data_IF_226845293596
#
_entry.id   IF_226845293596
#
_cell.length_a   1.000
_cell.length_b   1.000
_cell.length_c   1.000
_cell.angle_alpha   90.00
_cell.angle_beta   90.00
_cell.angle_gamma   90.00
#
_symmetry.space_group_name_H-M   'P 1'
#
loop_
_entity.id
_entity.type
_entity.pdbx_description
1 polymer ?
#
# COMPACT_ATOMS: atom_id res chain seq x y z
N UNK A 1 -3.73 8.37 -13.87
CA UNK A 1 -4.93 9.10 -13.39
C UNK A 1 -5.66 9.17 -11.92
N UNK A 2 -6.34 10.28 -11.41
CA UNK A 2 -6.84 10.56 -10.45
C UNK A 2 -8.13 9.76 -9.88
N UNK A 3 -7.63 9.02 -9.33
CA UNK A 3 -8.98 7.71 -8.77
C UNK A 3 -9.21 8.47 -6.92
N UNK A 4 -10.63 8.87 -6.91
CA UNK A 4 -11.32 9.35 -5.92
C UNK A 4 -11.44 8.33 -4.92
N UNK A 5 -10.23 7.64 -3.86
CA UNK A 5 -10.61 6.59 -2.72
C UNK A 5 -11.60 7.11 -1.64
N UNK A 6 -12.09 6.47 -1.20
CA UNK A 6 -13.28 6.46 -0.08
C UNK A 6 -12.15 6.14 1.10
N UNK A 7 -11.63 6.94 1.87
CA UNK A 7 -10.75 7.07 3.12
C UNK A 7 -11.45 7.65 4.20
N UNK A 8 -12.93 7.60 4.40
CA UNK A 8 -13.83 8.84 5.84
C UNK A 8 -14.82 7.42 6.26
N UNK A 9 -15.24 7.29 7.43
CA UNK A 9 -15.88 6.97 7.66
C UNK A 9 -17.12 7.28 7.88
N UNK A 10 -18.26 6.83 7.88
CA UNK A 10 -20.01 7.77 7.57
C UNK A 10 -20.07 8.19 8.45
N UNK A 11 -19.42 7.77 9.90
CA UNK A 11 -20.09 8.33 10.95
C UNK A 11 -18.75 8.59 11.53
N UNK A 12 -18.08 9.93 11.01
CA UNK A 12 -16.78 10.05 11.62
C UNK A 12 -16.46 10.15 13.15
N UNK A 13 -17.54 11.10 13.81
CA UNK A 13 -17.82 10.75 15.34
C UNK A 13 -18.13 9.31 16.37
N UNK A 14 -17.77 8.16 15.42
CA UNK A 14 -17.79 7.11 16.06
C UNK A 14 -15.98 6.42 15.89
N UNK A 15 -15.43 6.80 16.79
CA UNK A 15 -14.06 5.90 16.40
C UNK A 15 -14.16 4.55 16.45
N UNK A 16 -13.21 4.07 15.37
CA UNK A 16 -13.15 2.70 15.17
C UNK A 16 -12.14 2.24 16.09
N UNK A 17 -11.96 0.66 16.15
CA UNK A 17 -10.90 -0.23 16.37
C UNK A 17 -9.83 0.42 15.67
N UNK A 18 -8.93 -0.44 16.01
CA UNK A 18 -7.50 -0.28 15.28
C UNK A 18 -7.00 -1.31 14.29
N UNK A 19 -8.08 -2.35 14.54
CA UNK A 19 -8.54 -3.97 13.55
C UNK A 19 -9.26 -3.33 12.34
N UNK A 20 -10.50 -2.59 12.43
CA UNK A 20 -10.64 -1.95 11.66
C UNK A 20 -10.71 -1.18 10.62
N UNK A 21 -9.75 -0.02 11.36
CA UNK A 21 -8.90 1.16 10.37
C UNK A 21 -8.06 0.29 9.62
N UNK A 22 -7.81 -0.82 10.19
CA UNK A 22 -6.63 -1.93 9.45
C UNK A 22 -7.08 -2.62 8.25
N UNK A 23 -8.84 -2.99 8.55
CA UNK A 23 -9.49 -3.21 7.54
C UNK A 23 -9.69 -2.77 6.07
N UNK A 24 -10.27 -1.06 6.68
CA UNK A 24 -10.51 0.09 5.73
C UNK A 24 -8.94 0.37 5.01
N UNK A 25 -7.95 0.38 5.85
CA UNK A 25 -6.90 0.54 5.29
C UNK A 25 -6.28 -0.34 3.93
N UNK A 26 -7.04 -1.47 4.15
CA UNK A 26 -6.84 -2.70 3.29
C UNK A 26 -7.36 -2.23 1.90
N UNK A 27 -8.48 -1.84 1.70
CA UNK A 27 -9.43 -1.31 0.64
C UNK A 27 -8.84 0.14 -0.30
N UNK A 28 -8.17 0.52 0.67
CA UNK A 28 -7.34 2.03 0.40
C UNK A 28 -6.07 1.47 -0.19
N UNK A 29 -5.69 0.69 0.35
CA UNK A 29 -4.16 -0.09 -0.14
C UNK A 29 -4.42 -0.63 -1.74
N UNK A 30 -5.24 -1.59 -1.69
CA UNK A 30 -5.90 -2.40 -3.28
C UNK A 30 -6.04 -1.19 -3.92
N UNK A 31 -7.14 0.20 -3.29
CA UNK A 31 -6.93 1.11 -4.90
C UNK A 31 -5.82 1.60 -5.39
N UNK A 32 -4.58 1.67 -4.22
CA UNK A 32 -3.37 2.46 -4.65
C UNK A 32 -2.54 1.96 -5.82
N UNK A 33 -2.67 0.35 -5.42
CA UNK A 33 -1.90 -0.82 -5.95
C UNK A 33 -2.50 -0.74 -7.38
N UNK A 34 -3.72 -0.61 -7.25
CA UNK A 34 -4.41 -0.66 -8.68
C UNK A 34 -4.38 0.45 -9.79
N UNK A 35 -4.04 1.33 -9.13
CA UNK A 35 -4.25 2.88 -9.47
C UNK A 35 -2.34 3.10 -9.95
N UNK A 36 -1.46 2.97 -9.01
CA UNK A 36 -0.06 2.64 -9.98
C UNK A 36 -0.45 1.42 -10.21
N UNK A 37 -0.68 0.11 -10.81
CA UNK A 37 -0.24 -0.63 -12.09
C UNK A 37 -1.28 -0.29 -13.28
N UNK A 38 -1.88 0.96 -13.39
CA UNK A 38 -2.72 2.01 -14.74
C UNK A 38 -1.95 2.85 -15.06
N UNK A 39 -1.40 3.42 -13.78
CA UNK A 39 -0.44 4.37 -14.08
C UNK A 39 1.09 4.00 -15.10
N UNK A 40 1.32 2.68 -14.57
CA UNK A 40 2.53 2.33 -15.32
C UNK A 40 2.49 1.73 -16.84
N UNK A 41 0.54 1.64 -16.81
CA UNK A 41 0.39 1.26 -18.53
C UNK A 41 0.52 2.78 -19.35
N UNK A 42 -0.40 3.60 -18.52
CA UNK A 42 -0.55 5.05 -18.87
C UNK A 42 0.72 5.77 -19.10
N UNK A 43 2.07 5.80 -18.78
CA UNK A 43 3.41 5.56 -18.89
C UNK A 43 4.05 5.09 -19.86
N UNK A 44 3.23 4.54 -20.76
CA UNK A 44 3.30 3.69 -21.99
C UNK A 44 4.67 2.29 -21.63
N UNK A 45 4.48 2.06 -19.88
CA UNK A 45 4.95 0.79 -20.07
C UNK A 45 4.12 -0.84 -20.00
N UNK A 46 4.29 -1.94 -20.75
CA UNK A 46 3.82 -2.87 -21.05
C UNK A 46 3.97 -4.23 -19.90
N UNK A 47 2.81 -4.50 -19.40
CA UNK A 47 2.65 -5.95 -19.18
C UNK A 47 2.65 -7.16 -20.40
N UNK A 48 3.75 -7.58 -20.05
CA UNK A 48 3.52 -8.73 -21.07
C UNK A 48 2.25 -10.23 -20.95
N UNK A 49 1.35 -10.24 -20.00
CA UNK A 49 0.49 -10.91 -19.38
C UNK A 49 -0.34 -10.70 -18.06
N UNK A 50 -1.18 -10.99 -17.96
CA UNK A 50 -1.95 -11.20 -16.08
C UNK A 50 -0.93 -11.69 -15.29
N UNK A 51 -0.62 -12.63 -15.34
CA UNK A 51 0.55 -13.25 -14.41
C UNK A 51 1.07 -11.69 -13.86
N UNK A 52 2.38 -11.21 -14.72
CA UNK A 52 3.01 -10.23 -14.35
C UNK A 52 2.01 -8.62 -13.93
N UNK A 53 1.25 -8.73 -15.10
CA UNK A 53 0.55 -7.45 -14.05
C UNK A 53 -0.10 -7.88 -12.78
N UNK A 54 -0.93 -9.06 -12.00
CA UNK A 54 -1.39 -9.56 -10.95
C UNK A 54 0.28 -9.28 -9.89
N UNK A 55 0.98 -9.69 -10.58
CA UNK A 55 2.38 -9.84 -9.76
C UNK A 55 3.06 -8.31 -9.67
N UNK A 56 2.92 -7.59 -10.51
CA UNK A 56 3.18 -5.86 -10.39
C UNK A 56 2.34 -5.53 -9.09
N UNK A 57 0.62 -5.95 -8.87
CA UNK A 57 -0.12 -5.07 -8.22
C UNK A 57 0.20 -5.90 -6.75
N UNK A 58 0.86 -7.22 -6.26
CA UNK A 58 1.09 -7.52 -5.15
C UNK A 58 2.53 -6.84 -4.70
N UNK A 59 3.40 -6.61 -5.59
CA UNK A 59 4.76 -5.76 -4.95
C UNK A 59 4.16 -4.67 -4.28
N UNK A 60 3.29 -3.86 -5.47
CA UNK A 60 2.59 -2.52 -4.82
C UNK A 60 2.03 -2.47 -3.29
N UNK A 61 1.09 -4.13 -3.50
CA UNK A 61 0.22 -4.12 -1.83
C UNK A 61 0.63 -4.45 -0.38
N UNK A 62 2.33 -4.78 -0.91
CA UNK A 62 3.46 -5.13 0.08
C UNK A 62 3.98 -4.44 0.57
N UNK A 63 4.56 -3.25 -0.56
CA UNK A 63 5.49 -2.22 -0.02
C UNK A 63 4.23 -1.30 0.64
N UNK A 64 2.89 -1.29 0.13
CA UNK A 64 1.84 -0.35 0.96
C UNK A 64 2.04 -0.81 2.62
N UNK A 65 2.00 -2.12 2.86
CA UNK A 65 1.58 -2.80 4.17
C UNK A 65 2.98 -2.80 4.80
N UNK A 66 4.09 -2.51 3.97
CA UNK A 66 5.16 -2.19 4.78
C UNK A 66 5.21 -0.67 5.09
N UNK A 67 4.80 0.21 4.37
CA UNK A 67 4.83 1.85 4.80
C UNK A 67 4.07 2.03 5.81
N UNK A 68 2.72 1.08 5.45
CA UNK A 68 1.46 1.29 6.84
C UNK A 68 1.92 0.91 8.13
N UNK A 69 3.06 0.48 8.14
CA UNK A 69 3.47 -0.37 9.41
C UNK A 69 4.55 0.85 10.49
N UNK A 70 5.24 1.24 9.07
CA UNK A 70 6.28 2.17 9.38
C UNK A 70 5.62 3.52 10.00
N UNK A 71 4.38 4.14 9.41
CA UNK A 71 4.02 4.84 9.68
C UNK A 71 3.15 5.21 10.80
N UNK A 72 2.82 3.82 11.08
CA UNK A 72 1.96 3.45 12.32
C UNK A 72 2.80 3.21 13.30
N UNK A 73 4.03 3.14 13.46
CA UNK A 73 4.90 2.83 14.13
C UNK A 73 5.42 4.39 14.81
N UNK A 74 5.56 5.04 13.70
CA UNK A 74 5.37 6.73 14.16
C UNK A 74 4.36 7.36 14.90
N UNK A 75 3.25 7.10 14.53
CA UNK A 75 2.10 7.82 15.02
C UNK A 75 0.85 7.15 15.89
N UNK A 76 0.96 5.69 16.14
CA UNK A 76 0.58 4.98 17.15
C UNK A 76 0.96 4.68 18.33
N UNK A 77 0.12 4.19 19.29
CA UNK A 77 0.32 3.31 20.38
C UNK A 77 0.58 2.00 19.80
N UNK A 78 1.52 1.23 20.21
CA UNK A 78 2.13 -0.50 20.24
C UNK A 78 1.72 -1.09 20.41
N UNK A 79 -0.06 -0.88 20.98
CA UNK A 79 -1.38 -1.47 21.13
C UNK A 79 -2.46 -1.59 19.63
N UNK A 80 -2.74 -0.45 19.36
CA UNK A 80 -3.25 -0.13 18.04
C UNK A 80 -2.04 -0.68 17.35
N UNK A 81 -1.16 -0.20 16.86
CA UNK A 81 -0.04 -0.63 16.02
C UNK A 81 0.09 -2.59 15.71
N UNK A 82 -0.10 -3.06 16.64
CA UNK A 82 -0.37 -4.28 16.97
C UNK A 82 -1.27 -4.60 16.42
N UNK A 83 -2.48 -4.12 16.68
CA UNK A 83 -4.21 -4.51 15.84
C UNK A 83 -3.75 -4.47 14.65
N UNK A 84 -3.76 -3.06 14.16
CA UNK A 84 -3.91 -2.38 13.30
C UNK A 84 -2.96 -3.18 12.00
N UNK A 85 -1.61 -3.24 12.07
CA UNK A 85 -0.98 -3.91 10.80
C UNK A 85 -1.13 -5.46 11.04
N UNK A 86 -1.28 -6.51 11.32
CA UNK A 86 -2.04 -7.89 10.68
C UNK A 86 -3.22 -7.64 10.20
N UNK A 87 -4.26 -7.03 10.43
CA UNK A 87 -5.70 -6.76 10.29
C UNK A 87 -5.69 -6.27 8.66
N UNK A 88 -4.82 -5.13 8.36
CA UNK A 88 -4.04 -4.39 6.81
C UNK A 88 -3.82 -5.51 6.15
N UNK A 89 -3.00 -6.70 6.48
CA UNK A 89 -1.88 -7.47 5.63
C UNK A 89 -3.02 -8.21 5.38
N UNK A 90 -3.35 -9.07 6.36
CA UNK A 90 -5.19 -9.81 5.93
C UNK A 90 -5.47 -9.28 4.74
N UNK A 91 -6.32 -8.68 5.08
CA UNK A 91 -7.46 -7.50 4.44
C UNK A 91 -6.26 -7.67 2.76
N UNK A 92 -5.29 -7.11 2.52
CA UNK A 92 -4.97 -7.24 1.39
C UNK A 92 -4.59 -8.35 0.87
N UNK A 93 -3.79 -9.56 1.81
CA UNK A 93 -3.90 -11.06 1.00
C UNK A 93 -5.74 -11.89 0.67
N UNK A 94 -6.32 -11.28 1.22
CA UNK A 94 -8.34 -11.83 1.17
C UNK A 94 -8.20 -10.93 -0.20
N UNK A 95 -7.94 -10.00 -0.31
CA UNK A 95 -8.35 -8.76 -1.82
C UNK A 95 -7.55 -9.59 -3.13
N UNK A 96 -6.27 -9.46 -2.87
CA UNK A 96 -4.99 -10.43 -3.94
C UNK A 96 -6.11 -11.35 -4.20
N UNK A 97 -6.11 -12.09 -2.95
CA UNK A 97 -6.22 -13.59 -3.63
C UNK A 97 -7.75 -13.57 -4.59
N UNK A 98 -8.69 -13.00 -3.75
CA UNK A 98 -9.61 -13.00 -4.50
C UNK A 98 -9.81 -12.20 -5.84
N UNK A 99 -9.04 -11.39 -6.65
CA UNK A 99 -8.93 -11.18 -7.67
C UNK A 99 -7.99 -11.75 -8.62
N UNK A 100 -6.50 -12.30 -7.77
CA UNK A 100 -5.83 -12.95 -8.54
C UNK A 100 -6.46 -14.64 -8.61
N UNK A 101 -7.30 -15.02 -8.14
CA UNK A 101 -8.08 -16.16 -8.66
C UNK A 101 -9.38 -16.00 -9.89
N UNK A 102 -9.97 -14.80 -9.63
CA UNK A 102 -10.34 -14.47 -11.08
C UNK A 102 -9.68 -14.11 -12.33
N UNK A 103 -8.34 -13.64 -12.18
CA UNK A 103 -7.98 -13.41 -13.40
C UNK A 103 -6.78 -14.95 -13.58
N UNK A 104 -6.27 -14.77 -12.89
CA UNK A 104 -5.46 -15.86 -13.37
C UNK A 104 -5.77 -18.03 -13.13
N UNK A 105 -7.24 -17.87 -12.58
CA UNK A 105 -7.87 -19.41 -12.03
C UNK A 105 -7.10 -19.69 -10.34
N UNK A 106 -6.98 -20.83 -9.97
CA UNK A 106 -7.48 -21.38 -8.82
C UNK A 106 -6.08 -21.76 -8.48
N UNK A 107 -5.71 -20.98 -7.37
CA UNK A 107 -4.22 -20.87 -6.87
C UNK A 107 -4.56 -20.30 -5.35
N UNK A 108 -3.24 -20.95 -4.42
CA UNK A 108 -3.37 -20.08 -2.91
C UNK A 108 -2.33 -18.77 -2.95
N UNK A 109 -3.33 -18.04 -3.53
CA UNK A 109 -2.50 -16.51 -4.02
C UNK A 109 -2.09 -16.19 -2.29
N UNK A 110 -3.32 -16.78 -1.33
CA UNK A 110 -3.41 -15.48 0.14
C UNK A 110 -1.94 -16.01 0.56
N UNK A 111 -1.68 -17.69 0.89
CA UNK A 111 -0.26 -17.89 0.94
C UNK A 111 0.99 -17.03 0.66
N UNK A 112 0.55 -17.20 -0.76
CA UNK A 112 1.82 -16.88 -1.23
C UNK A 112 2.02 -15.20 -1.24
N UNK A 113 1.24 -14.33 -0.85
CA UNK A 113 1.05 -13.15 -0.57
C UNK A 113 2.07 -12.95 0.80
N UNK A 114 1.54 -13.74 1.67
CA UNK A 114 1.62 -13.76 2.76
C UNK A 114 3.36 -14.00 3.06
N UNK A 115 3.59 -15.19 2.36
CA UNK A 115 4.85 -15.92 2.37
C UNK A 115 5.53 -14.35 1.76
N UNK A 116 5.01 -13.87 0.47
CA UNK A 116 6.50 -12.81 0.01
C UNK A 116 6.25 -11.54 0.64
N UNK A 117 5.40 -11.00 1.45
CA UNK A 117 5.03 -10.04 2.33
C UNK A 117 5.98 -9.81 3.48
N UNK A 118 6.78 -11.50 4.28
CA UNK A 118 7.21 -11.72 4.96
C UNK A 118 8.79 -11.38 4.76
N UNK A 119 8.79 -12.25 3.57
CA UNK A 119 10.61 -11.97 3.03
C UNK A 119 10.74 -10.64 2.58
N UNK A 120 10.04 -10.03 1.56
CA UNK A 120 10.37 -8.69 1.59
C UNK A 120 10.35 -7.43 2.53
N UNK A 121 9.65 -7.92 4.00
CA UNK A 121 9.85 -7.04 5.00
C UNK A 121 10.92 -7.70 6.03
N UNK A 122 11.62 -8.09 5.74
CA UNK A 122 13.20 -8.69 5.89
C UNK A 122 14.14 -7.48 5.97
N UNK A 123 13.85 -7.63 4.37
CA UNK A 123 14.87 -6.63 3.63
C UNK A 123 14.51 -4.97 4.11
N UNK A 124 13.11 -4.67 3.85
CA UNK A 124 12.22 -3.34 3.78
C UNK A 124 12.52 -2.72 5.30
N UNK A 125 12.60 -3.79 6.34
CA UNK A 125 13.10 -3.63 7.74
C UNK A 125 14.56 -3.13 8.17
N UNK A 126 15.09 -3.47 7.20
CA UNK A 126 16.47 -2.74 7.42
C UNK A 126 17.18 -1.16 7.12
N UNK A 127 15.98 -0.70 5.96
CA UNK A 127 15.86 0.55 4.88
C UNK A 127 15.55 1.71 6.26
N UNK A 128 15.59 2.64 5.69
CA UNK A 128 15.44 4.28 6.48
C UNK A 128 13.82 4.23 5.94
N UNK A 129 12.89 5.05 6.66
CA UNK A 129 11.97 5.29 6.64
C UNK A 129 11.66 6.24 8.06
N UNK A 130 11.18 7.54 7.31
CA UNK A 130 11.28 8.66 8.29
C UNK A 130 11.03 9.96 7.54
N UNK A 131 9.92 11.19 8.65
CA UNK A 131 8.83 11.92 8.13
C UNK A 131 8.15 11.87 7.52
N UNK A 132 7.49 10.44 7.48
CA UNK A 132 6.20 9.99 6.59
C UNK A 132 6.89 9.65 5.41
N UNK A 133 8.21 9.15 5.00
CA UNK A 133 8.36 9.08 3.65
C UNK A 133 9.55 7.60 3.68
N UNK A 134 9.38 7.01 2.80
CA UNK A 134 10.23 6.02 2.42
C UNK A 134 11.96 6.71 2.14
N UNK A 135 12.83 5.91 2.63
CA UNK A 135 14.52 6.51 2.30
C UNK A 135 14.65 6.01 0.68
N UNK A 136 15.60 6.28 0.45
CA UNK A 136 16.16 5.66 -0.75
C UNK A 136 16.78 4.26 -1.31
N UNK A 137 17.14 3.30 -0.17
CA UNK A 137 17.08 2.09 0.09
C UNK A 137 16.34 1.22 0.11
N UNK A 138 15.09 1.86 0.03
CA UNK A 138 13.92 0.89 0.55
C UNK A 138 12.82 1.44 -0.89
N UNK A 139 12.95 2.46 -1.26
CA UNK A 139 12.13 2.47 -2.86
C UNK A 139 13.43 1.90 -3.87
N UNK A 140 14.24 2.06 -3.72
CA UNK A 140 15.67 1.15 -4.23
C UNK A 140 14.71 -0.44 -4.71
N UNK A 141 14.66 -0.75 -3.44
CA UNK A 141 14.81 -2.31 -2.97
C UNK A 141 13.26 -2.79 -3.85
N UNK A 142 12.18 -1.66 -3.03
CA UNK A 142 10.96 -2.18 -4.30
C UNK A 142 10.85 -2.33 -5.63
N UNK A 143 11.60 -0.98 -6.37
CA UNK A 143 11.05 -0.69 -7.49
C UNK A 143 12.45 -1.84 -8.67
N UNK A 144 13.01 -2.06 -7.63
CA UNK A 144 14.34 -3.04 -8.49
C UNK A 144 12.94 -4.56 -8.02
N UNK A 145 12.13 -4.75 -7.50
CA UNK A 145 11.21 -5.88 -7.60
C UNK A 145 10.42 -5.55 -8.58
N UNK A 146 9.94 -4.83 -9.04
CA UNK A 146 9.21 -4.41 -9.97
C UNK A 146 9.64 -4.54 -11.39
N UNK A 147 10.82 -3.89 -11.51
CA UNK A 147 11.89 -4.14 -12.71
C UNK A 147 11.85 -5.93 -12.84
N UNK A 148 12.50 -6.50 -11.96
CA UNK A 148 12.60 -8.04 -11.77
C UNK A 148 11.51 -8.61 -12.57
N UNK A 149 10.13 -8.04 -12.24
CA UNK A 149 9.07 -8.92 -12.76
C UNK A 149 8.87 -8.47 -13.97
N UNK A 150 9.10 -6.91 -14.47
CA UNK A 150 8.72 -6.45 -15.87
C UNK A 150 9.80 -6.94 -16.75
N UNK A 151 10.76 -7.16 -16.65
CA UNK A 151 11.54 -7.29 -16.91
C UNK A 151 12.52 -5.99 -17.55
N UNK A 152 14.08 -6.46 -18.58
CA UNK A 152 14.61 -5.27 -19.28
C UNK A 152 14.70 -4.91 -20.44
N UNK A 153 13.83 -5.31 -21.06
CA UNK A 153 13.68 -4.64 -22.94
C UNK A 153 13.44 -3.45 -22.84
N UNK A 154 13.40 -2.24 -24.40
CA UNK A 154 13.60 -1.24 -24.65
C UNK A 154 12.27 -0.40 -23.69
N UNK A 155 11.43 -1.01 -23.42
CA UNK A 155 9.99 -0.25 -23.13
C UNK A 155 9.84 -0.10 -21.36
N UNK A 156 10.70 -1.27 -20.90
CA UNK A 156 10.12 -1.72 -19.53
C UNK A 156 11.74 -1.47 -18.41
N UNK A 157 12.86 -1.11 -19.48
CA UNK A 157 14.10 -0.80 -18.84
C UNK A 157 14.16 0.57 -18.10
N UNK A 158 13.24 1.72 -17.72
CA UNK A 158 13.11 2.28 -16.75
C UNK A 158 11.95 2.62 -15.93
N UNK A 159 11.33 1.43 -15.54
CA UNK A 159 9.98 1.48 -15.14
C UNK A 159 10.78 1.29 -13.67
N UNK A 160 11.97 0.98 -13.08
CA UNK A 160 12.44 1.01 -11.88
C UNK A 160 12.49 2.64 -11.68
N UNK A 161 13.07 3.70 -12.57
CA UNK A 161 12.83 5.22 -12.39
C UNK A 161 11.79 5.79 -11.89
N UNK A 162 10.91 5.32 -12.85
CA UNK A 162 9.37 5.61 -12.48
C UNK A 162 8.36 5.23 -11.25
N UNK A 163 8.98 4.01 -10.70
CA UNK A 163 8.36 3.61 -9.55
C UNK A 163 9.12 4.30 -8.52
N UNK A 164 10.29 4.70 -8.55
CA UNK A 164 11.66 5.08 -7.25
C UNK A 164 10.59 6.55 -7.46
N UNK A 165 10.66 7.31 -8.16
CA UNK A 165 11.19 8.45 -8.31
C UNK A 165 9.26 9.43 -8.14
N UNK A 166 8.84 8.73 -8.80
CA UNK A 166 7.13 8.84 -8.70
C UNK A 166 6.24 8.08 -8.39
N UNK A 167 5.62 7.24 -8.53
CA UNK A 167 4.69 6.17 -8.08
C UNK A 167 4.96 5.74 -6.48
N UNK A 168 6.33 5.35 -6.09
CA UNK A 168 6.39 4.60 -4.52
C UNK A 168 6.02 5.81 -3.87
N UNK A 169 6.93 7.04 -3.63
CA UNK A 169 7.12 8.00 -3.26
C UNK A 169 5.22 8.46 -2.88
N UNK A 170 4.57 9.11 -4.08
CA UNK A 170 3.35 9.11 -4.33
C UNK A 170 2.13 7.86 -3.55
N UNK A 171 2.09 6.87 -3.59
CA UNK A 171 1.29 6.49 -3.06
C UNK A 171 1.58 6.30 -1.43
N UNK A 172 2.76 6.51 -0.90
CA UNK A 172 3.33 6.45 0.53
C UNK A 172 2.74 7.73 1.10
N UNK A 173 1.83 9.01 0.23
CA UNK A 173 1.90 10.18 0.91
C UNK A 173 0.29 10.21 0.56
N UNK A 174 -0.24 9.72 -0.43
CA UNK A 174 -1.84 8.88 -0.14
C UNK A 174 -2.41 8.07 0.98
N UNK A 175 -1.23 7.21 0.81
CA UNK A 175 -1.29 6.27 2.46
C UNK A 175 -1.85 7.16 3.61
N UNK A 176 -0.66 7.90 3.84
CA UNK A 176 -0.43 9.08 4.86
C UNK A 176 -1.51 9.14 5.21
N UNK A 177 -2.08 10.09 4.23
CA UNK A 177 -3.26 10.75 4.33
C UNK A 177 -4.66 10.24 4.69
N UNK A 178 -4.61 8.76 3.78
CA UNK A 178 -5.76 7.96 4.10
C UNK A 178 -5.93 7.28 5.92
N UNK A 179 -4.51 7.14 5.86
CA UNK A 179 -4.59 6.88 7.27
C UNK A 179 -4.46 7.78 8.40
N UNK A 180 -4.53 9.12 7.89
CA UNK A 180 -4.72 10.19 8.71
C UNK A 180 -6.09 10.43 8.60
N UNK A 181 -6.80 10.51 7.82
CA UNK A 181 -8.33 10.58 7.70
C UNK A 181 -9.09 9.27 8.26
N UNK A 182 -8.69 8.34 8.41
CA UNK A 182 -9.46 7.29 9.16
C UNK A 182 -8.88 7.02 10.68
N UNK A 183 -8.04 8.12 11.51
CA UNK A 183 -8.06 8.26 12.47
C UNK A 183 -8.61 9.32 12.85
N UNK A 184 -8.46 10.61 12.31
CA UNK A 184 -8.95 12.03 12.68
C UNK A 184 -10.63 11.97 13.19
N UNK A 185 -10.47 12.02 14.29
CA UNK A 185 -11.49 12.06 15.41
C UNK A 185 -11.18 12.57 16.07
N UNK A 186 -10.19 13.49 17.18
CA UNK A 186 -9.97 14.39 17.99
C UNK A 186 -9.99 15.93 18.19
N UNK A 187 -10.03 16.43 16.34
CA UNK A 187 -9.87 18.29 16.48
C UNK A 187 -11.05 19.22 16.14
N UNK A 188 -12.52 18.77 15.83
CA UNK A 188 -12.80 19.35 15.48
C UNK A 188 -14.58 19.91 16.41
N UNK A 189 -14.00 19.63 17.22
CA UNK A 189 -15.31 19.57 18.41
C UNK A 189 -15.41 20.99 19.62
N UNK A 190 -13.82 21.13 19.61
CA UNK A 190 -13.61 21.94 20.50
C UNK A 190 -13.22 23.56 20.34
N UNK A 191 -13.98 24.01 19.36
CA UNK A 191 -13.80 25.98 19.18
C UNK A 191 -14.91 26.07 18.77
N UNK A 192 -16.20 26.28 19.16
CA UNK A 192 -17.38 27.07 19.40
C UNK A 192 -18.27 27.11 20.81
N UNK A 193 -17.73 27.65 21.50
CA UNK A 193 -17.96 27.70 22.74
C UNK A 193 -17.12 28.66 23.48
N UNK A 194 -17.35 30.40 23.96
CA UNK A 194 -16.22 31.22 23.97
C UNK A 194 -15.81 32.14 23.11
N UNK A 195 -16.50 33.61 22.95
CA UNK A 195 -17.07 33.74 24.16
C UNK A 195 -17.99 35.33 22.97
#
# INVERSE_FOLDING_TARGET
MKTRIRDRWRNPDQQQSAEKNGEALGYVCWQLALTAGRNLHAEDFIYQDDVQRVAVIREYLIFLVHAADRLAFDNLEQADRAALVPALALACARQFHRNAVEVLGSGDYQAQFIETLNRRNGHYGECSFGEGLPGYALLRAFSDHIQAIMGNDQTNRWVMDQVMDIDGPDVVRQLAKSMSNLHADKTKGAKTSST
#
